data_IF_171462054976
#
_entry.id   IF_171462054976
#
_cell.length_a   1.000
_cell.length_b   1.000
_cell.length_c   1.000
_cell.angle_alpha   90.00
_cell.angle_beta   90.00
_cell.angle_gamma   90.00
#
_symmetry.space_group_name_H-M   'P 1'
#
loop_
_entity.id
_entity.type
_entity.pdbx_description
1 polymer ?
#
# COMPACT_ATOMS: atom_id res chain seq x y z
N UNK A 1 -51.32 24.99 11.26
CA UNK A 1 -50.38 24.91 10.69
C UNK A 1 -49.33 23.73 11.13
N UNK A 2 -49.77 22.18 11.22
CA UNK A 2 -49.21 21.31 12.27
C UNK A 2 -47.23 21.62 12.11
N UNK A 3 -46.52 21.53 13.26
CA UNK A 3 -45.22 21.57 12.96
C UNK A 3 -44.64 20.14 12.61
N UNK A 4 -43.66 20.08 11.69
CA UNK A 4 -43.42 18.83 11.35
C UNK A 4 -42.90 17.85 12.31
N UNK A 5 -43.23 16.63 12.39
CA UNK A 5 -42.71 15.78 13.50
C UNK A 5 -41.04 15.30 13.25
N UNK A 6 -40.34 15.47 14.31
CA UNK A 6 -38.94 15.10 14.55
C UNK A 6 -38.88 13.76 13.12
N UNK A 7 -37.86 13.85 12.37
CA UNK A 7 -37.24 12.74 11.67
C UNK A 7 -38.99 12.25 10.56
N UNK A 8 -39.24 13.43 9.84
CA UNK A 8 -40.35 12.90 8.57
C UNK A 8 -39.72 13.00 7.55
N UNK A 9 -39.81 11.46 6.83
CA UNK A 9 -38.97 11.29 5.26
C UNK A 9 -40.05 11.80 4.35
N UNK A 10 -41.50 11.69 4.16
CA UNK A 10 -42.35 12.37 3.27
C UNK A 10 -42.27 13.77 3.27
N UNK A 11 -42.10 14.58 4.86
CA UNK A 11 -41.73 16.12 4.29
C UNK A 11 -40.99 16.59 4.05
N UNK A 12 -39.56 15.78 4.00
CA UNK A 12 -38.34 16.15 3.24
C UNK A 12 -38.38 15.82 1.82
N UNK A 13 -39.31 15.21 0.87
CA UNK A 13 -39.53 14.78 -0.23
C UNK A 13 -39.79 16.13 -0.73
N UNK A 14 -40.96 16.61 -0.08
CA UNK A 14 -41.72 17.81 -0.37
C UNK A 14 -40.33 19.13 -0.55
N UNK A 15 -39.77 19.32 0.85
CA UNK A 15 -39.07 19.91 0.62
C UNK A 15 -37.75 20.14 -0.56
N UNK A 16 -37.60 19.07 -1.08
CA UNK A 16 -36.60 18.81 -2.15
C UNK A 16 -37.39 19.28 -3.10
N UNK A 17 -38.36 18.94 -3.53
CA UNK A 17 -39.76 18.73 -4.27
C UNK A 17 -39.69 20.64 -4.91
N UNK A 18 -39.58 21.53 -3.27
CA UNK A 18 -39.98 23.06 -3.63
C UNK A 18 -38.69 23.42 -3.78
N UNK A 19 -37.82 22.89 -3.31
CA UNK A 19 -36.52 23.86 -3.79
C UNK A 19 -35.92 23.31 -5.22
N UNK A 20 -36.19 22.19 -5.60
CA UNK A 20 -36.29 22.35 -7.35
C UNK A 20 -36.94 22.75 -8.46
N UNK A 21 -38.10 23.37 -7.83
CA UNK A 21 -38.94 24.34 -8.37
C UNK A 21 -38.50 25.50 -8.59
N UNK A 22 -37.92 25.76 -7.61
CA UNK A 22 -37.44 27.14 -7.19
C UNK A 22 -36.35 27.43 -7.93
N UNK A 23 -35.61 26.04 -8.42
CA UNK A 23 -34.38 26.29 -8.90
C UNK A 23 -34.55 26.66 -10.53
N UNK A 24 -33.54 27.82 -10.79
CA UNK A 24 -33.74 28.80 -12.07
C UNK A 24 -32.26 28.12 -13.44
N UNK A 25 -31.37 27.27 -12.52
CA UNK A 25 -30.85 26.70 -13.89
C UNK A 25 -30.44 25.56 -13.34
N UNK A 26 -30.62 25.07 -14.58
CA UNK A 26 -30.19 23.12 -14.80
C UNK A 26 -28.94 22.42 -13.93
N UNK A 27 -28.19 23.46 -13.60
CA UNK A 27 -26.74 22.83 -12.87
C UNK A 27 -27.34 22.72 -11.48
N UNK A 28 -27.59 23.63 -10.80
CA UNK A 28 -28.44 23.88 -9.31
C UNK A 28 -29.74 22.81 -8.94
N UNK A 29 -30.77 22.76 -10.29
CA UNK A 29 -31.59 21.28 -10.68
C UNK A 29 -30.99 20.36 -10.19
N UNK A 30 -30.14 20.14 -10.58
CA UNK A 30 -29.16 18.62 -11.14
C UNK A 30 -28.39 18.50 -9.90
N UNK A 31 -27.88 19.25 -9.04
CA UNK A 31 -27.20 19.28 -7.98
C UNK A 31 -28.13 19.01 -6.71
N UNK A 32 -29.38 19.30 -6.53
CA UNK A 32 -30.62 19.12 -6.12
C UNK A 32 -31.65 18.09 -6.12
N UNK A 33 -31.54 17.08 -7.14
CA UNK A 33 -31.43 15.95 -7.47
C UNK A 33 -30.33 15.11 -7.14
N UNK A 34 -29.28 15.20 -6.88
CA UNK A 34 -27.91 14.50 -6.87
C UNK A 34 -28.53 14.11 -4.87
N UNK A 35 -28.49 15.31 -4.26
CA UNK A 35 -28.56 15.96 -2.53
C UNK A 35 -29.73 14.87 -2.41
N UNK A 36 -30.70 15.26 -3.23
CA UNK A 36 -32.41 14.57 -2.84
C UNK A 36 -31.89 12.91 -2.93
N UNK A 37 -31.61 12.45 -3.83
CA UNK A 37 -31.04 11.31 -4.17
C UNK A 37 -30.20 10.23 -3.13
N UNK A 38 -29.14 11.27 -2.65
CA UNK A 38 -27.97 10.73 -1.62
C UNK A 38 -29.06 10.36 0.10
N UNK A 39 -29.25 11.50 0.24
CA UNK A 39 -30.13 11.49 1.61
C UNK A 39 -30.89 11.10 1.45
N UNK A 40 -32.05 10.56 0.18
CA UNK A 40 -33.11 9.78 0.26
C UNK A 40 -32.70 8.14 0.62
N UNK A 41 -31.44 7.90 -0.70
CA UNK A 41 -30.84 6.27 -0.17
C UNK A 41 -30.08 5.95 1.26
N UNK A 42 -29.92 7.11 1.92
CA UNK A 42 -29.09 7.10 3.36
C UNK A 42 -30.10 7.43 4.34
N UNK A 43 -30.94 7.75 4.21
CA UNK A 43 -32.01 8.40 5.46
C UNK A 43 -31.97 7.75 6.52
N UNK A 44 -31.50 6.31 7.02
CA UNK A 44 -31.65 5.05 8.26
C UNK A 44 -30.62 5.60 8.98
N UNK A 45 -29.25 5.77 7.98
CA UNK A 45 -28.03 6.17 8.64
C UNK A 45 -27.65 7.43 9.16
N UNK A 46 -28.38 8.50 8.26
CA UNK A 46 -28.37 10.10 8.73
C UNK A 46 -29.22 10.15 10.53
N UNK A 47 -30.34 9.34 10.38
CA UNK A 47 -31.24 10.01 11.32
C UNK A 47 -30.44 8.95 12.55
N UNK A 48 -29.84 7.34 12.23
CA UNK A 48 -29.30 6.83 13.47
C UNK A 48 -27.68 8.10 14.00
N UNK A 49 -27.26 8.68 12.91
CA UNK A 49 -25.88 9.71 13.18
C UNK A 49 -26.92 10.87 14.50
N UNK A 50 -28.10 11.48 14.37
CA UNK A 50 -28.20 12.06 15.18
C UNK A 50 -29.23 11.72 16.43
N UNK A 51 -28.95 10.65 16.28
CA UNK A 51 -29.49 9.80 17.82
C UNK A 51 -29.06 10.14 18.78
N UNK A 52 -29.23 10.00 20.60
CA UNK A 52 -28.53 10.41 21.13
C UNK A 52 -27.51 9.27 21.85
N UNK A 53 -27.28 8.73 20.95
CA UNK A 53 -26.26 6.81 21.61
C UNK A 53 -25.54 7.29 20.26
N UNK A 54 -25.14 8.24 19.78
CA UNK A 54 -24.55 8.18 18.49
C UNK A 54 -23.15 9.37 18.98
N UNK A 55 -22.10 9.10 19.47
CA UNK A 55 -21.04 9.77 20.44
C UNK A 55 -20.21 10.66 19.64
N UNK A 56 -20.33 10.96 17.95
CA UNK A 56 -20.24 11.68 17.31
C UNK A 56 -18.82 11.39 16.86
N UNK A 57 -18.39 10.67 15.97
CA UNK A 57 -16.88 10.72 15.16
C UNK A 57 -16.94 11.71 14.11
N UNK A 58 -15.05 12.70 14.55
CA UNK A 58 -14.78 13.37 12.90
C UNK A 58 -13.87 12.20 12.83
N UNK A 59 -13.90 11.33 11.81
CA UNK A 59 -13.01 10.02 11.59
C UNK A 59 -12.17 11.28 10.55
N UNK A 60 -13.20 11.59 9.76
CA UNK A 60 -12.13 12.65 8.47
C UNK A 60 -11.33 13.36 9.35
N UNK A 61 -11.55 14.25 9.83
CA UNK A 61 -11.02 15.02 10.86
C UNK A 61 -9.76 14.62 11.27
N UNK A 62 -10.01 13.56 12.52
CA UNK A 62 -9.04 12.80 12.87
C UNK A 62 -7.75 11.96 12.40
N UNK A 63 -8.31 12.01 10.94
CA UNK A 63 -7.29 10.89 10.31
C UNK A 63 -6.64 12.12 9.21
N UNK A 64 -7.63 13.02 8.54
CA UNK A 64 -6.99 13.82 7.36
C UNK A 64 -5.81 14.64 8.05
N UNK A 65 -5.33 15.23 9.43
CA UNK A 65 -4.62 15.79 9.72
C UNK A 65 -3.38 14.83 9.49
N UNK A 66 -3.46 13.63 9.99
CA UNK A 66 -2.07 12.79 10.08
C UNK A 66 -1.73 12.76 8.42
N UNK A 67 -2.49 12.61 7.37
CA UNK A 67 -2.14 12.39 5.99
C UNK A 67 -1.59 13.72 5.33
N UNK A 68 -2.26 14.53 5.45
CA UNK A 68 -2.01 15.94 4.99
C UNK A 68 -1.10 16.46 4.71
N UNK A 69 -0.47 16.42 6.33
CA UNK A 69 0.77 17.39 6.54
C UNK A 69 1.45 16.44 5.35
N UNK A 70 1.95 15.21 5.17
CA UNK A 70 2.91 14.92 4.09
C UNK A 70 2.20 14.66 2.99
N UNK A 71 1.31 14.32 2.69
CA UNK A 71 0.78 13.69 1.29
C UNK A 71 -0.27 14.94 0.35
N UNK A 72 -0.33 15.87 0.85
CA UNK A 72 -1.01 16.95 0.63
C UNK A 72 0.13 18.39 0.30
N UNK A 73 0.69 18.61 1.59
CA UNK A 73 1.77 19.46 1.30
C UNK A 73 2.85 19.98 0.33
N UNK A 74 3.42 18.92 0.03
CA UNK A 74 4.15 18.55 -1.23
C UNK A 74 4.43 17.33 -2.18
N UNK A 75 3.23 18.52 -3.66
CA UNK A 75 2.56 17.26 -4.23
C UNK A 75 4.10 16.58 -5.09
N UNK A 76 4.27 15.12 -4.70
CA UNK A 76 5.70 14.36 -4.75
C UNK A 76 4.71 13.46 -5.67
N UNK A 77 5.42 12.93 -7.09
CA UNK A 77 4.99 11.87 -7.68
C UNK A 77 4.82 10.76 -6.80
N UNK A 78 4.28 10.20 -5.82
CA UNK A 78 4.25 9.46 -5.38
C UNK A 78 4.09 7.82 -6.03
N UNK A 79 4.26 6.85 -6.32
CA UNK A 79 4.07 5.21 -6.87
C UNK A 79 2.79 4.96 -5.90
N UNK A 80 1.79 4.21 -6.08
CA UNK A 80 0.75 3.68 -5.75
C UNK A 80 1.66 3.14 -4.14
N UNK A 81 2.42 2.09 -4.79
CA UNK A 81 3.15 1.31 -3.04
C UNK A 81 3.60 2.32 -2.12
N UNK A 82 4.19 3.74 -3.04
CA UNK A 82 4.66 4.38 -2.13
C UNK A 82 4.10 5.03 -1.17
N UNK A 83 2.69 5.67 -1.73
CA UNK A 83 1.74 6.46 -0.90
C UNK A 83 1.21 5.22 -0.01
N UNK A 84 0.84 4.36 -0.13
CA UNK A 84 0.38 2.87 0.84
C UNK A 84 1.53 2.89 1.88
N UNK A 85 2.61 2.92 1.65
CA UNK A 85 4.03 2.88 2.85
C UNK A 85 4.08 3.85 3.48
N UNK A 86 3.70 5.01 2.98
CA UNK A 86 4.25 6.50 3.67
C UNK A 86 2.99 6.05 4.54
N UNK A 87 1.81 6.30 4.38
CA UNK A 87 0.32 6.37 5.05
C UNK A 87 0.72 5.30 6.55
N UNK A 88 0.94 3.97 6.12
CA UNK A 88 1.21 3.04 7.38
C UNK A 88 2.23 3.62 8.06
N UNK A 89 2.88 4.22 8.06
CA UNK A 89 4.45 4.80 7.79
C UNK A 89 3.81 5.83 9.38
N UNK A 90 3.02 6.53 8.56
CA UNK A 90 2.50 7.69 9.51
C UNK A 90 1.20 7.33 10.60
N UNK A 91 0.78 6.18 10.31
CA UNK A 91 -0.21 5.83 11.33
C UNK A 91 0.27 5.30 12.10
N UNK A 92 1.56 4.58 11.85
CA UNK A 92 2.45 3.73 13.21
C UNK A 92 3.00 4.65 13.46
N UNK A 93 3.27 5.65 13.71
CA UNK A 93 4.45 6.87 14.33
C UNK A 93 3.16 7.73 14.78
N UNK A 94 2.09 8.18 14.21
CA UNK A 94 0.64 8.68 15.43
C UNK A 94 0.70 7.22 16.58
N UNK A 95 0.08 6.12 16.31
CA UNK A 95 0.37 4.90 16.90
C UNK A 95 1.50 4.89 18.25
N UNK A 96 2.10 5.74 18.46
CA UNK A 96 3.55 5.81 19.38
C UNK A 96 4.83 4.95 19.02
N UNK A 97 4.75 4.23 17.48
CA UNK A 97 5.75 3.71 16.84
C UNK A 97 6.97 4.34 16.67
N UNK A 98 7.86 3.37 17.04
CA UNK A 98 9.16 4.26 16.61
C UNK A 98 9.96 3.68 15.55
N UNK A 99 10.07 4.67 14.79
CA UNK A 99 10.16 4.78 13.23
C UNK A 99 11.95 4.25 12.95
N UNK A 100 12.84 4.87 13.56
CA UNK A 100 14.43 4.44 14.01
C UNK A 100 14.60 2.69 13.76
N UNK A 101 13.72 2.32 15.07
CA UNK A 101 13.75 1.02 15.95
C UNK A 101 13.22 -0.08 14.44
N UNK A 102 12.24 0.28 13.89
CA UNK A 102 11.96 -0.87 12.71
C UNK A 102 12.18 -0.62 11.96
N UNK A 103 12.89 0.73 11.00
CA UNK A 103 13.94 1.00 10.07
C UNK A 103 15.35 -0.50 10.41
N UNK A 104 16.09 -0.13 11.87
CA UNK A 104 16.76 -0.91 12.39
C UNK A 104 16.82 -2.63 12.11
N UNK A 105 15.11 -3.16 13.03
CA UNK A 105 14.91 -4.32 12.74
C UNK A 105 14.61 -4.46 11.13
N UNK A 106 14.54 -3.78 10.07
CA UNK A 106 14.50 -4.50 8.76
C UNK A 106 15.32 -4.45 8.30
N UNK A 107 16.58 -3.50 8.86
CA UNK A 107 17.82 -4.00 8.37
C UNK A 107 18.65 -4.94 8.37
N UNK A 108 18.52 -5.43 10.07
CA UNK A 108 19.05 -6.32 10.47
C UNK A 108 18.14 -7.76 10.34
N UNK A 109 17.06 -8.34 9.12
CA UNK A 109 16.24 -8.41 8.21
C UNK A 109 17.14 -8.94 7.38
N UNK A 110 17.00 -8.35 6.38
CA UNK A 110 17.52 -8.16 5.07
C UNK A 110 19.55 -8.86 4.94
N UNK A 111 19.78 -8.63 6.30
CA UNK A 111 21.24 -8.80 6.63
C UNK A 111 21.17 -10.15 7.04
N UNK A 112 20.71 -10.71 7.74
CA UNK A 112 20.29 -12.24 8.15
C UNK A 112 19.71 -13.18 6.96
N UNK A 113 18.91 -12.53 6.18
CA UNK A 113 18.67 -12.77 4.78
C UNK A 113 19.45 -13.42 4.07
N UNK A 114 20.59 -12.06 3.36
CA UNK A 114 21.43 -12.36 2.76
C UNK A 114 22.44 -13.10 2.86
N UNK A 115 23.10 -13.43 4.55
CA UNK A 115 23.94 -14.31 5.12
C UNK A 115 23.12 -15.61 5.05
N UNK A 116 22.50 -15.88 5.03
CA UNK A 116 21.59 -17.45 4.86
C UNK A 116 21.52 -17.54 3.23
N UNK A 117 21.16 -16.86 2.65
CA UNK A 117 21.18 -17.33 0.60
C UNK A 117 22.84 -17.74 0.73
N UNK A 118 24.14 -16.69 1.06
CA UNK A 118 25.00 -16.52 0.76
C UNK A 118 25.98 -18.06 1.84
N UNK A 119 25.04 -18.61 2.75
CA UNK A 119 25.59 -19.87 3.19
C UNK A 119 25.20 -20.67 2.38
N UNK A 120 23.58 -20.89 2.08
CA UNK A 120 23.10 -21.96 0.79
C UNK A 120 23.92 -22.24 -0.34
N UNK A 121 24.24 -21.13 -0.79
CA UNK A 121 25.00 -21.01 -2.00
C UNK A 121 26.90 -21.49 -1.83
N UNK A 122 27.40 -21.46 -0.28
CA UNK A 122 28.48 -22.00 -0.20
C UNK A 122 28.45 -23.31 0.11
N UNK A 123 27.02 -24.01 0.86
CA UNK A 123 26.89 -25.34 0.82
C UNK A 123 26.91 -26.30 -0.20
N UNK A 124 25.68 -25.27 -1.28
CA UNK A 124 25.21 -25.82 -3.00
C UNK A 124 27.14 -26.15 -3.54
N UNK A 125 27.61 -25.14 -3.41
CA UNK A 125 28.98 -25.13 -3.82
C UNK A 125 29.74 -26.29 -3.15
N UNK A 126 29.70 -26.71 -2.31
CA UNK A 126 30.45 -27.58 -1.49
C UNK A 126 29.69 -29.27 -2.15
N UNK A 127 28.45 -29.05 -1.87
CA UNK A 127 28.01 -30.46 -2.78
C UNK A 127 28.39 -30.82 -4.03
N UNK A 128 28.24 -29.85 -5.06
CA UNK A 128 28.46 -29.72 -6.06
C UNK A 128 29.85 -30.40 -6.94
N UNK A 129 30.91 -29.47 -5.77
CA UNK A 129 32.32 -30.12 -6.12
C UNK A 129 32.70 -31.39 -5.16
N UNK A 130 31.50 -32.27 -4.39
CA UNK A 130 31.88 -32.93 -3.63
C UNK A 130 31.20 -33.91 -5.28
N UNK A 131 30.00 -34.05 -5.57
CA UNK A 131 29.77 -34.75 -6.67
C UNK A 131 30.40 -35.09 -8.23
N UNK A 132 30.82 -33.68 -8.49
CA UNK A 132 32.19 -33.63 -9.55
C UNK A 132 33.29 -34.10 -9.78
N UNK A 133 33.65 -34.63 -8.01
CA UNK A 133 35.05 -34.94 -8.03
C UNK A 133 36.19 -34.05 -8.38
N UNK A 134 35.72 -33.13 -8.96
CA UNK A 134 36.89 -32.36 -9.23
C UNK A 134 37.88 -31.54 -8.02
N UNK A 135 38.26 -32.06 -8.46
CA UNK A 135 40.23 -32.01 -7.80
C UNK A 135 40.99 -30.76 -8.43
N UNK A 136 41.67 -29.66 -7.61
CA UNK A 136 42.04 -28.84 -8.67
C UNK A 136 43.32 -29.77 -9.38
N UNK A 137 43.34 -29.59 -10.44
CA UNK A 137 44.33 -30.12 -11.70
C UNK A 137 44.30 -31.76 -11.73
N UNK A 138 43.17 -32.46 -11.78
CA UNK A 138 42.62 -33.19 -12.03
C UNK A 138 41.98 -33.89 -13.36
N UNK A 139 42.33 -32.39 -14.44
CA UNK A 139 41.77 -32.77 -15.94
C UNK A 139 42.81 -32.88 -16.86
N UNK A 140 43.04 -34.20 -16.88
CA UNK A 140 44.65 -33.79 -18.23
C UNK A 140 43.89 -32.85 -18.78
N UNK A 141 43.54 -32.66 -20.06
CA UNK A 141 42.82 -31.66 -21.18
C UNK A 141 43.39 -30.63 -20.11
N UNK A 142 43.21 -30.06 -19.14
CA UNK A 142 43.43 -28.90 -18.69
C UNK A 142 45.06 -28.91 -18.61
N UNK A 143 45.65 -29.58 -17.96
CA UNK A 143 46.94 -29.80 -17.37
C UNK A 143 48.00 -29.59 -18.49
N UNK A 144 47.74 -30.41 -19.50
CA UNK A 144 48.98 -31.07 -20.37
C UNK A 144 49.55 -29.74 -21.37
N UNK A 145 49.26 -28.68 -21.00
CA UNK A 145 49.98 -27.24 -21.92
C UNK A 145 49.67 -27.46 -23.39
N UNK A 146 48.96 -27.72 -23.91
CA UNK A 146 48.25 -27.80 -25.06
C UNK A 146 46.97 -27.18 -25.58
N UNK A 147 47.43 -26.09 -26.19
CA UNK A 147 46.25 -25.68 -27.11
C UNK A 147 45.05 -26.25 -27.77
N UNK A 148 44.43 -27.06 -27.05
CA UNK A 148 43.43 -27.77 -27.76
C UNK A 148 42.18 -27.09 -27.92
N UNK A 149 41.61 -27.47 -28.43
CA UNK A 149 39.54 -27.03 -28.84
C UNK A 149 39.08 -27.30 -27.75
N UNK A 150 39.39 -29.10 -27.19
CA UNK A 150 38.44 -29.03 -26.01
C UNK A 150 39.12 -28.40 -24.46
N UNK A 151 40.30 -28.24 -24.54
CA UNK A 151 41.47 -27.20 -23.02
C UNK A 151 40.68 -25.69 -23.86
N UNK A 152 40.50 -25.27 -24.57
CA UNK A 152 39.70 -23.58 -25.20
C UNK A 152 38.53 -23.95 -24.27
N UNK A 153 37.72 -25.07 -24.59
CA UNK A 153 36.20 -24.82 -24.22
C UNK A 153 36.18 -24.87 -23.08
N UNK A 154 36.88 -25.98 -22.19
CA UNK A 154 36.64 -25.96 -21.01
C UNK A 154 37.64 -25.04 -20.23
N UNK A 155 38.45 -24.46 -20.66
CA UNK A 155 39.04 -23.00 -19.54
C UNK A 155 37.68 -22.27 -19.98
N UNK A 156 37.17 -21.65 -21.33
CA UNK A 156 35.86 -21.17 -21.32
C UNK A 156 34.91 -21.29 -20.33
N UNK A 157 34.54 -22.42 -20.18
CA UNK A 157 33.67 -22.81 -19.30
C UNK A 157 33.66 -22.57 -17.53
N UNK A 158 35.13 -22.67 -17.25
CA UNK A 158 35.93 -22.64 -15.87
C UNK A 158 36.22 -20.97 -15.90
N UNK A 159 35.60 -20.23 -16.72
CA UNK A 159 35.99 -18.42 -16.15
C UNK A 159 37.08 -17.96 -16.28
N UNK A 160 38.10 -18.59 -16.28
CA UNK A 160 39.32 -18.14 -16.98
C UNK A 160 39.99 -18.08 -18.14
#
# INVERSE_FOLDING_TARGET
>A
MESPKREDKEYLKVVFETILDAAETETKAQSVKEAKTYIMNHWENIKYHYSKDYSGCSAEGHISHIYSDRLSSRPLGWSLEGVDQMARLRVFAENGGNLFDLALRKKQERIRETRAIELDLKLCRKKIRKVSGETIDNLPALNSGKRTQLALALRGLRGI
#
